data_IF_369147788564
#
_entry.id   IF_369147788564
#
_cell.length_a   1.000
_cell.length_b   1.000
_cell.length_c   1.000
_cell.angle_alpha   90.00
_cell.angle_beta   90.00
_cell.angle_gamma   90.00
#
_symmetry.space_group_name_H-M   'P 1'
#
loop_
_entity.id
_entity.type
_entity.pdbx_description
1 polymer ?
#
# COMPACT_ATOMS: atom_id res chain seq x y z
N UNK A 1 21.78 -11.89 -0.94
CA UNK A 1 21.33 -11.02 -0.20
C UNK A 1 20.71 -10.06 -1.77
N UNK A 2 19.42 -10.17 -1.94
CA UNK A 2 18.82 -9.22 -3.01
C UNK A 2 19.33 -7.85 -2.80
N UNK A 3 18.86 -7.43 -3.67
CA UNK A 3 19.53 -5.49 -3.90
C UNK A 3 18.53 -5.04 -4.98
N UNK A 4 17.82 -3.76 -4.54
CA UNK A 4 17.42 -2.56 -5.36
C UNK A 4 18.48 -1.48 -5.91
N UNK A 5 18.27 -0.57 -6.58
CA UNK A 5 18.51 0.48 -7.11
C UNK A 5 17.84 1.38 -6.57
N UNK A 6 18.90 2.25 -5.67
CA UNK A 6 17.63 3.62 -5.29
C UNK A 6 19.04 4.67 -5.91
N UNK A 7 18.33 6.14 -5.96
CA UNK A 7 19.32 7.41 -6.23
C UNK A 7 20.56 7.37 -5.60
N UNK A 8 20.58 6.70 -4.11
CA UNK A 8 21.48 6.73 -3.08
C UNK A 8 22.19 5.71 -3.30
N UNK A 9 22.03 4.56 -3.78
CA UNK A 9 22.85 3.22 -4.02
C UNK A 9 22.13 2.24 -4.43
N UNK A 10 22.60 1.36 -3.83
CA UNK A 10 21.99 -0.44 -3.63
C UNK A 10 21.46 -0.26 -2.33
N UNK A 11 20.31 -0.49 -2.23
CA UNK A 11 19.43 -0.95 -1.25
C UNK A 11 19.89 -2.60 -0.86
N UNK A 12 20.59 -3.36 0.10
CA UNK A 12 20.18 -5.02 0.30
C UNK A 12 18.94 -4.98 1.06
N UNK A 13 18.55 -5.87 0.73
CA UNK A 13 17.68 -6.36 1.31
C UNK A 13 17.08 -8.21 1.69
N UNK A 14 16.69 -8.89 2.89
CA UNK A 14 16.40 -10.10 2.67
C UNK A 14 15.43 -10.80 2.46
N UNK A 15 15.15 -11.65 1.59
CA UNK A 15 13.36 -12.07 1.38
C UNK A 15 13.19 -13.04 2.19
N UNK A 16 11.97 -12.67 2.43
CA UNK A 16 11.37 -13.76 3.25
C UNK A 16 10.06 -14.11 3.30
N UNK A 17 9.74 -15.89 2.84
CA UNK A 17 8.34 -16.32 2.91
C UNK A 17 7.59 -15.69 3.75
N UNK A 18 6.45 -15.23 3.23
CA UNK A 18 4.94 -14.58 3.12
C UNK A 18 4.51 -16.02 3.62
N UNK A 19 4.17 -16.28 5.00
CA UNK A 19 3.30 -17.23 5.44
C UNK A 19 1.43 -16.19 5.62
N UNK A 20 0.97 -16.50 4.43
CA UNK A 20 -0.59 -15.86 4.32
C UNK A 20 -1.97 -17.02 4.89
N UNK A 21 -1.59 -18.00 5.37
CA UNK A 21 -2.68 -19.16 5.81
C UNK A 21 -2.84 -18.84 7.30
N UNK A 22 -1.78 -18.72 8.05
CA UNK A 22 -1.67 -18.62 9.32
C UNK A 22 -1.55 -17.71 10.32
N UNK A 23 -1.05 -16.80 9.71
CA UNK A 23 -0.44 -15.65 10.62
C UNK A 23 -1.90 -14.47 11.09
N UNK A 24 -2.57 -14.14 11.87
CA UNK A 24 -2.89 -13.20 12.61
C UNK A 24 -2.42 -12.10 12.55
N UNK A 25 -2.97 -10.80 11.75
CA UNK A 25 -2.47 -9.82 11.91
C UNK A 25 -2.44 -8.94 13.48
N UNK A 26 -1.52 -8.55 13.98
CA UNK A 26 -1.63 -7.82 14.86
C UNK A 26 -1.65 -6.35 14.86
N UNK A 27 -2.99 -6.15 14.95
CA UNK A 27 -3.67 -4.66 14.53
C UNK A 27 -3.19 -3.70 15.37
N UNK A 28 -2.44 -3.52 16.76
CA UNK A 28 -1.75 -2.34 17.29
C UNK A 28 -0.75 -1.94 16.55
N UNK A 29 0.26 -3.22 16.10
CA UNK A 29 1.60 -2.83 15.54
C UNK A 29 1.40 -2.17 14.16
N UNK A 30 0.32 -3.18 13.59
CA UNK A 30 -0.04 -2.64 11.91
C UNK A 30 -0.58 -1.31 12.26
N UNK A 31 -1.13 -1.00 12.98
CA UNK A 31 -1.85 0.37 13.06
C UNK A 31 -0.75 1.48 13.08
N UNK A 32 0.35 1.14 14.51
CA UNK A 32 1.91 1.75 14.34
C UNK A 32 2.45 2.17 12.86
N UNK A 33 2.74 0.99 12.45
CA UNK A 33 3.31 0.73 11.26
C UNK A 33 2.77 1.83 10.13
N UNK A 34 1.37 1.60 10.14
CA UNK A 34 0.65 2.36 9.24
C UNK A 34 0.87 4.29 9.23
N UNK A 35 0.89 3.94 10.62
CA UNK A 35 1.09 5.82 11.28
C UNK A 35 2.40 6.30 10.60
N UNK A 36 3.30 5.80 11.01
CA UNK A 36 4.87 5.69 10.58
C UNK A 36 4.99 5.48 9.48
N UNK A 37 4.26 4.73 8.57
CA UNK A 37 4.67 4.87 7.34
C UNK A 37 3.89 6.07 6.88
N UNK A 38 2.32 6.74 6.72
CA UNK A 38 2.06 7.93 6.66
C UNK A 38 2.47 8.58 6.83
N UNK A 39 3.55 8.57 7.68
CA UNK A 39 4.10 10.08 8.08
C UNK A 39 5.81 10.61 7.05
N UNK A 40 6.16 9.40 6.64
CA UNK A 40 7.01 9.12 6.02
C UNK A 40 6.43 9.86 4.65
N UNK A 41 5.56 9.19 3.85
CA UNK A 41 5.05 9.12 2.64
C UNK A 41 4.38 10.90 2.40
N UNK A 42 3.70 11.23 3.86
CA UNK A 42 2.96 12.76 3.34
C UNK A 42 4.16 13.46 3.50
N UNK A 43 5.21 13.02 3.98
CA UNK A 43 6.37 14.38 4.39
C UNK A 43 7.16 14.77 2.67
N UNK A 44 7.14 13.84 2.23
CA UNK A 44 7.35 14.11 0.24
C UNK A 44 6.22 13.70 -0.55
N UNK A 45 5.40 14.09 0.37
CA UNK A 45 4.39 14.45 -0.82
C UNK A 45 4.11 13.51 -1.73
N UNK A 46 4.13 12.45 -1.44
CA UNK A 46 3.70 10.98 -2.37
C UNK A 46 2.24 10.73 -2.33
N UNK A 47 2.20 10.84 -3.84
CA UNK A 47 0.45 10.04 -3.83
C UNK A 47 0.07 8.89 -3.50
N UNK A 48 0.14 8.61 -2.72
CA UNK A 48 -0.34 7.30 -2.20
C UNK A 48 -1.96 6.81 -1.00
N UNK A 49 -2.23 5.43 -1.04
CA UNK A 49 -3.35 5.36 -0.04
C UNK A 49 -3.95 3.65 0.03
N UNK A 50 -4.63 3.47 0.84
CA UNK A 50 -5.12 1.79 0.89
C UNK A 50 -6.04 1.33 -0.22
N UNK A 51 -5.28 0.07 -0.76
CA UNK A 51 -5.99 -0.42 -1.80
C UNK A 51 -6.62 -1.74 -1.69
N UNK A 52 -7.21 -2.05 -2.65
CA UNK A 52 -8.11 -3.33 -2.44
C UNK A 52 -8.89 -3.60 -1.42
N UNK A 53 -8.96 -4.46 -1.01
CA UNK A 53 -9.43 -5.43 0.11
C UNK A 53 -8.52 -4.72 1.91
N UNK A 54 -7.58 -3.54 1.94
CA UNK A 54 -7.58 -2.96 2.89
C UNK A 54 -8.46 -1.37 2.93
N UNK A 55 -8.90 -1.07 1.52
CA UNK A 55 -9.77 -0.08 1.56
C UNK A 55 -10.95 -0.32 2.12
N UNK A 56 -11.25 -1.86 1.51
CA UNK A 56 -12.74 -2.16 2.10
C UNK A 56 -13.02 -2.23 3.37
N UNK A 57 -12.17 -2.75 4.21
CA UNK A 57 -11.83 -3.03 5.82
C UNK A 57 -12.04 -1.22 6.39
N UNK A 58 -11.25 -0.70 5.85
CA UNK A 58 -11.32 1.11 6.30
C UNK A 58 -12.64 1.66 6.04
N UNK A 59 -13.20 1.53 4.48
CA UNK A 59 -14.89 2.30 4.26
C UNK A 59 -15.69 1.69 5.10
N UNK A 60 -15.75 0.15 5.06
CA UNK A 60 -17.08 -0.29 5.71
C UNK A 60 -17.02 -0.74 6.76
N UNK A 61 -15.79 -1.54 7.53
CA UNK A 61 -15.77 -1.97 8.71
C UNK A 61 -15.04 -1.00 9.82
N UNK A 62 -14.43 0.37 9.12
CA UNK A 62 -13.16 1.01 10.39
C UNK A 62 -12.13 0.42 11.01
N UNK A 63 -12.02 -0.88 10.41
CA UNK A 63 -11.01 -1.55 11.04
C UNK A 63 -10.46 -2.19 9.51
N UNK A 64 -9.02 -2.85 9.88
CA UNK A 64 -8.37 -3.98 9.13
C UNK A 64 -9.44 -5.29 8.75
N UNK A 65 -8.99 -5.86 7.56
CA UNK A 65 -9.59 -7.31 7.10
C UNK A 65 -8.91 -7.90 8.25
N UNK A 66 -10.50 -8.97 8.81
CA UNK A 66 -9.68 -10.25 10.10
C UNK A 66 -9.16 -10.93 9.32
N UNK A 67 -9.67 -11.56 7.84
CA UNK A 67 -9.10 -12.59 7.13
C UNK A 67 -7.39 -12.46 6.62
N UNK A 68 -7.06 -10.98 6.78
CA UNK A 68 -5.63 -10.48 5.33
C UNK A 68 -4.83 -9.86 6.90
N UNK A 69 -3.49 -10.78 6.60
CA UNK A 69 -2.85 -11.02 7.20
C UNK A 69 -1.72 -9.73 6.84
N UNK A 70 -1.81 -9.27 5.83
CA UNK A 70 -1.43 -7.43 5.36
C UNK A 70 -2.00 -6.81 5.40
N UNK A 71 -1.44 -5.39 4.88
CA UNK A 71 -2.18 -4.36 4.49
C UNK A 71 -1.63 -4.14 3.41
N UNK A 72 -2.33 -3.22 2.21
CA UNK A 72 -2.09 -3.31 0.82
C UNK A 72 -2.49 -2.21 1.20
N UNK A 73 -1.59 -1.16 0.59
CA UNK A 73 -1.32 0.41 0.31
C UNK A 73 -1.03 0.38 -1.70
N UNK A 74 -1.21 2.00 -2.32
CA UNK A 74 -0.46 1.78 -3.58
C UNK A 74 -0.02 2.88 -3.11
N UNK A 75 1.02 2.90 -4.47
CA UNK A 75 1.96 4.58 -4.95
C UNK A 75 1.49 4.62 -6.76
N UNK A 76 1.74 5.74 -7.26
CA UNK A 76 1.77 5.98 -8.73
C UNK A 76 3.32 5.82 -9.23
N UNK A 77 3.51 5.02 -10.19
CA UNK A 77 4.79 4.74 -10.45
C UNK A 77 5.74 5.79 -10.38
N UNK A 78 5.10 7.51 -11.11
CA UNK A 78 6.27 8.61 -11.09
C UNK A 78 6.47 8.86 -9.76
N UNK A 79 6.20 8.22 -8.56
CA UNK A 79 6.95 8.25 -7.34
C UNK A 79 7.49 7.36 -7.20
N UNK A 80 7.54 6.17 -7.89
CA UNK A 80 8.40 4.81 -7.28
C UNK A 80 9.71 5.24 -6.81
N UNK A 81 10.62 6.56 -7.62
CA UNK A 81 12.29 6.19 -7.02
C UNK A 81 12.18 7.09 -6.06
N UNK A 82 10.98 8.21 -5.31
CA UNK A 82 11.14 8.87 -4.35
C UNK A 82 11.29 8.04 -3.03
N UNK A 83 9.61 6.77 -3.40
CA UNK A 83 9.56 6.13 -2.99
C UNK A 83 10.52 4.97 -2.17
N UNK A 84 11.58 4.87 -3.07
CA UNK A 84 12.86 3.97 -3.19
C UNK A 84 13.79 4.43 -1.96
N UNK A 85 13.96 5.96 -2.30
CA UNK A 85 14.53 6.73 -1.03
C UNK A 85 14.30 6.78 -0.07
N UNK A 86 13.15 6.99 -0.05
CA UNK A 86 12.65 7.03 1.72
C UNK A 86 12.71 5.73 2.57
N UNK A 87 13.00 4.47 1.76
CA UNK A 87 13.10 2.91 2.93
C UNK A 87 14.46 3.28 3.16
N UNK A 88 15.50 4.27 2.79
CA UNK A 88 16.47 4.36 3.51
C UNK A 88 16.42 4.61 4.96
N UNK A 89 15.69 5.89 5.25
CA UNK A 89 15.20 6.66 6.11
C UNK A 89 14.10 5.49 7.25
N UNK A 90 12.86 4.91 6.27
CA UNK A 90 12.12 3.80 7.15
C UNK A 90 12.94 2.98 7.92
N UNK A 91 13.95 2.35 7.19
CA UNK A 91 15.42 1.22 7.72
C UNK A 91 15.82 1.77 9.23
N UNK A 92 15.89 2.71 9.82
CA UNK A 92 15.85 3.54 10.64
C UNK A 92 15.09 3.05 11.40
N UNK A 93 13.67 3.03 11.84
CA UNK A 93 12.48 3.15 12.14
C UNK A 93 12.06 1.15 12.35
N UNK A 94 13.18 0.47 12.03
CA UNK A 94 13.02 -0.69 12.02
C UNK A 94 12.00 -1.25 10.90
N UNK A 95 11.48 -0.54 10.02
CA UNK A 95 11.04 -1.05 8.44
C UNK A 95 12.39 -2.20 7.78
N UNK A 96 11.70 -3.06 7.31
CA UNK A 96 13.00 -3.90 6.67
C UNK A 96 12.08 -3.80 5.18
N UNK A 97 12.75 -3.72 3.83
CA UNK A 97 11.95 -4.63 2.68
C UNK A 97 12.14 -6.07 3.03
N UNK A 98 11.08 -6.93 2.48
CA UNK A 98 11.37 -8.56 2.38
C UNK A 98 11.21 -9.04 1.35
N UNK A 99 10.35 -8.47 0.23
CA UNK A 99 10.39 -8.59 -0.78
C UNK A 99 10.23 -8.17 -2.15
N UNK A 100 11.09 -7.81 -3.29
CA UNK A 100 10.45 -6.83 -4.22
C UNK A 100 10.38 -8.03 -5.57
N UNK A 101 9.27 -7.34 -6.36
CA UNK A 101 9.01 -7.95 -7.49
C UNK A 101 9.24 -6.62 -8.51
N UNK A 102 10.00 -7.03 -10.04
CA UNK A 102 10.40 -5.79 -11.09
C UNK A 102 8.88 -5.50 -11.34
N UNK A 103 7.46 -5.93 -11.10
CA UNK A 103 6.19 -5.38 -11.89
C UNK A 103 5.88 -3.91 -10.84
N UNK A 104 6.71 -4.09 -10.05
CA UNK A 104 6.32 -3.04 -8.76
C UNK A 104 5.73 -3.06 -8.00
N UNK A 105 5.76 -4.04 -7.16
CA UNK A 105 5.85 -4.82 -5.92
C UNK A 105 6.74 -4.79 -5.01
N UNK A 106 6.34 -3.75 -3.38
CA UNK A 106 7.33 -4.04 -2.64
C UNK A 106 6.68 -4.84 -0.89
N UNK A 107 7.11 -5.28 -0.42
CA UNK A 107 6.81 -5.86 1.05
C UNK A 107 7.34 -5.21 1.95
N UNK A 108 7.09 -4.40 3.11
CA UNK A 108 7.87 -3.82 3.92
C UNK A 108 7.16 -4.75 5.21
N UNK A 109 8.19 -4.87 6.28
CA UNK A 109 7.84 -5.53 7.30
C UNK A 109 7.95 -4.75 8.27
N UNK A 110 7.50 -4.77 9.50
CA UNK A 110 8.14 -4.15 10.81
C UNK A 110 7.77 -4.47 11.88
N UNK A 111 8.04 -5.07 12.90
CA UNK A 111 7.76 -6.09 14.11
C UNK A 111 6.72 -7.53 13.72
N UNK A 112 7.06 -7.90 12.44
CA UNK A 112 6.50 -8.84 12.29
C UNK A 112 5.43 -8.74 11.59
N UNK A 113 5.08 -7.43 11.29
CA UNK A 113 3.87 -6.84 10.68
C UNK A 113 4.22 -6.25 8.83
N UNK A 114 3.20 -6.78 7.61
CA UNK A 114 3.30 -6.85 6.51
C UNK A 114 2.61 -5.47 6.07
N UNK A 115 3.13 -4.40 5.14
CA UNK A 115 2.99 -3.84 4.50
C UNK A 115 3.13 -4.04 2.92
N UNK A 116 1.81 -4.03 1.75
CA UNK A 116 2.19 -4.24 0.99
C UNK A 116 2.10 -3.26 -0.10
N UNK A 117 2.97 -3.09 -0.71
CA UNK A 117 3.15 -1.51 -2.10
C UNK A 117 2.82 -2.26 -3.20
N UNK A 118 2.14 -1.31 -3.68
CA UNK A 118 1.75 -1.89 -5.41
C UNK A 118 2.17 -0.43 -5.90
N UNK A 119 2.79 -0.69 -6.82
CA UNK A 119 2.85 0.69 -7.69
C UNK A 119 2.24 0.23 -9.07
N UNK A 120 1.09 1.59 -9.06
CA UNK A 120 0.33 1.39 -10.33
C UNK A 120 0.98 2.28 -11.58
N UNK A 121 0.71 1.65 -12.27
CA UNK A 121 1.50 1.74 -13.95
C UNK A 121 0.40 2.19 -14.72
N UNK A 122 0.65 3.25 -15.44
CA UNK A 122 -0.38 3.61 -16.71
C UNK A 122 -0.44 2.77 -17.91
N UNK A 123 -1.45 2.23 -18.30
CA UNK A 123 -1.46 1.74 -19.15
C UNK A 123 -2.51 2.50 -20.48
N UNK A 124 -3.04 3.91 -20.46
CA UNK A 124 -3.70 5.03 -20.77
C UNK A 124 -3.90 5.79 -20.54
N UNK A 125 -4.77 6.81 -20.77
CA UNK A 125 -4.76 8.13 -19.80
C UNK A 125 -5.61 7.94 -18.88
N UNK A 126 -6.59 7.26 -18.82
CA UNK A 126 -7.59 6.97 -18.21
C UNK A 126 -7.45 5.73 -17.05
N UNK A 127 -6.71 4.71 -17.46
CA UNK A 127 -6.16 3.29 -16.67
C UNK A 127 -4.72 3.01 -16.17
N UNK A 128 -5.28 2.93 -14.93
CA UNK A 128 -3.47 2.39 -14.28
C UNK A 128 -4.06 0.55 -13.69
N UNK A 129 -2.53 -0.16 -13.95
CA UNK A 129 -2.77 -1.11 -13.30
C UNK A 129 -1.33 -1.43 -12.11
N UNK A 130 -1.61 -2.50 -11.46
CA UNK A 130 -0.35 -3.19 -11.04
C UNK A 130 0.47 -3.94 -10.91
N UNK A 131 0.43 -4.57 -12.22
CA UNK A 131 1.18 -5.42 -13.42
C UNK A 131 1.04 -6.58 -13.42
N UNK A 132 -0.40 -6.82 -12.39
CA UNK A 132 -1.00 -8.07 -12.60
C UNK A 132 -2.83 -7.81 -13.24
N UNK A 133 -3.43 -8.90 -12.82
CA UNK A 133 -4.99 -8.91 -13.08
C UNK A 133 -5.52 -7.41 -12.52
N UNK A 134 -5.33 -6.76 -11.75
CA UNK A 134 -5.74 -5.84 -11.32
C UNK A 134 -5.76 -4.24 -12.01
N UNK A 135 -6.71 -3.58 -11.96
CA UNK A 135 -6.42 -2.13 -12.37
C UNK A 135 -7.60 -0.81 -12.14
N UNK A 136 -6.87 0.00 -11.92
CA UNK A 136 -7.45 1.06 -11.39
C UNK A 136 -7.88 2.58 -12.39
N UNK A 137 -9.35 3.17 -12.30
CA UNK A 137 -9.57 4.27 -13.52
C UNK A 137 -8.80 5.43 -12.93
N UNK A 138 -7.82 6.12 -13.28
CA UNK A 138 -7.40 7.07 -12.76
C UNK A 138 -8.04 8.37 -12.06
N UNK A 139 -9.59 8.38 -12.10
CA UNK A 139 -9.95 9.56 -11.63
C UNK A 139 -10.45 8.87 -10.64
N UNK A 140 -9.95 7.94 -9.75
CA UNK A 140 -10.33 7.19 -8.04
C UNK A 140 -9.19 7.45 -7.51
N UNK A 141 -7.87 7.92 -8.47
CA UNK A 141 -6.70 8.16 -7.78
C UNK A 141 -6.36 9.79 -7.82
N UNK A 142 -7.24 10.87 -8.41
CA UNK A 142 -6.98 12.01 -9.18
C UNK A 142 -7.78 12.64 -8.27
N UNK A 143 -9.03 12.39 -7.63
CA UNK A 143 -10.39 12.76 -7.10
C UNK A 143 -10.23 12.04 -5.67
N UNK A 144 -9.44 12.60 -4.36
CA UNK A 144 -9.35 11.72 -3.31
C UNK A 144 -9.99 12.57 -2.40
N UNK A 145 -10.25 12.23 -1.30
CA UNK A 145 -10.43 13.02 0.18
C UNK A 145 -9.84 12.29 0.94
N UNK A 146 -9.69 13.19 2.30
CA UNK A 146 -8.87 12.70 3.53
C UNK A 146 -9.91 11.51 4.35
N UNK A 147 -9.84 10.62 4.36
CA UNK A 147 -10.72 9.68 5.51
C UNK A 147 -9.82 9.58 7.01
N UNK A 148 -10.63 9.67 7.93
CA UNK A 148 -9.66 9.26 9.25
C UNK A 148 -10.18 7.99 9.38
N UNK A 149 -9.39 7.19 9.58
CA UNK A 149 -8.88 5.96 10.04
C UNK A 149 -7.67 5.85 11.60
N UNK A 150 -8.84 5.70 12.46
CA UNK A 150 -8.41 5.59 13.84
C UNK A 150 -7.03 7.00 14.14
N UNK A 151 -7.24 7.49 13.38
CA UNK A 151 -6.60 9.06 13.77
C UNK A 151 -5.42 9.11 12.53
N UNK A 152 -5.48 8.31 12.10
CA UNK A 152 -4.59 8.32 10.46
C UNK A 152 -5.19 8.98 9.27
N UNK A 153 -4.91 10.50 8.82
CA UNK A 153 -5.40 10.41 7.36
C UNK A 153 -5.02 9.62 6.17
N UNK A 154 -6.40 9.15 5.88
CA UNK A 154 -6.04 8.27 4.64
C UNK A 154 -6.08 9.10 3.13
N UNK A 155 -5.90 8.79 2.16
CA UNK A 155 -6.42 9.30 0.81
C UNK A 155 -7.30 8.02 0.35
N UNK A 156 -8.85 8.55 0.31
CA UNK A 156 -9.44 7.69 -0.25
C UNK A 156 -10.30 8.26 -1.37
N UNK A 157 -10.62 7.55 -2.63
CA UNK A 157 -11.33 8.08 -3.83
C UNK A 157 -12.41 8.70 -3.14
N UNK A 158 -12.87 9.85 -3.57
CA UNK A 158 -13.96 10.70 -2.98
C UNK A 158 -15.26 10.05 -3.34
N UNK A 159 -15.25 9.42 -4.75
CA UNK A 159 -16.59 8.58 -5.01
C UNK A 159 -16.21 7.02 -5.03
N UNK A 160 -15.95 6.66 -3.52
CA UNK A 160 -15.70 5.55 -2.94
C UNK A 160 -16.59 4.50 -3.36
N UNK A 161 -17.85 4.65 -2.96
CA UNK A 161 -19.06 3.40 -3.12
C UNK A 161 -19.16 3.12 -4.82
N UNK A 162 -18.82 4.17 -5.54
CA UNK A 162 -18.82 3.84 -6.97
C UNK A 162 -17.57 2.82 -7.29
N UNK A 163 -16.49 3.23 -6.42
CA UNK A 163 -15.18 2.90 -6.92
C UNK A 163 -14.85 0.87 -6.17
N UNK A 164 -15.68 0.84 -5.43
CA UNK A 164 -15.61 -0.35 -4.57
C UNK A 164 -17.13 -1.43 -5.31
N UNK A 165 -18.01 -0.63 -5.88
CA UNK A 165 -18.85 -1.26 -6.65
C UNK A 165 -17.84 -2.04 -7.76
N UNK A 166 -17.49 -0.83 -8.85
CA UNK A 166 -16.39 -1.36 -10.00
C UNK A 166 -15.41 -2.57 -9.85
N UNK A 167 -14.89 -2.05 -8.61
CA UNK A 167 -13.61 -3.09 -8.23
C UNK A 167 -14.02 -4.62 -8.05
N UNK A 168 -14.87 -4.20 -7.40
CA UNK A 168 -15.15 -6.05 -6.77
C UNK A 168 -16.87 -6.79 -7.71
N UNK A 169 -17.18 -6.08 -7.87
CA UNK A 169 -18.65 -6.36 -9.17
C UNK A 169 -19.74 -6.05 -7.77
N UNK A 170 -20.83 -6.60 -8.64
CA UNK A 170 -22.08 -6.55 -7.56
C UNK A 170 -22.16 -7.78 -6.29
N UNK A 171 -20.87 -8.66 -6.44
CA UNK A 171 -21.27 -9.62 -5.25
C UNK A 171 -20.81 -8.63 -4.11
N UNK A 172 -19.77 -7.36 -4.10
CA UNK A 172 -19.40 -6.93 -3.43
C UNK A 172 -19.70 -5.48 -2.19
N UNK A 173 -20.90 -5.97 -2.80
CA UNK A 173 -22.01 -4.48 -2.30
C UNK A 173 -22.85 -5.83 -0.98
N UNK A 174 -22.95 -4.94 0.24
CA UNK A 174 -23.66 -5.94 1.46
C UNK A 174 -24.91 -5.74 0.80
#
# INVERSE_FOLDING_TARGET
MAQIKTSKGLLPYKSHLLYFGTKRMNKVVMLENLRLLAAYLDKIDLNWGPAFGSLIGIVRNDDFQPWKPLFDIYILKEDEERFKDVLWLMMDDGFQLVRHERRGLYVLMRREEYIKVFVLHKISSDVRHTGGSDFIHEKYLQNTVKWDFKGIPLNVPADVDEYLTFQNGAESVP
#
